data_IF_863872517395
#
_entry.id   IF_863872517395
#
_cell.length_a   1.000
_cell.length_b   1.000
_cell.length_c   1.000
_cell.angle_alpha   90.00
_cell.angle_beta   90.00
_cell.angle_gamma   90.00
#
_symmetry.space_group_name_H-M   'P 1'
#
loop_
_entity.id
_entity.type
_entity.pdbx_description
1 polymer ?
#
# COMPACT_ATOMS: atom_id res chain seq x y z
N UNK A 1 -19.27 -5.72 22.39
CA UNK A 1 -18.38 -6.85 22.62
C UNK A 1 -18.92 -8.08 23.57
N UNK A 2 -19.33 -7.54 24.69
CA UNK A 2 -20.43 -8.54 25.36
C UNK A 2 -21.24 -9.75 24.50
N UNK A 3 -22.32 -9.17 23.33
CA UNK A 3 -22.86 -9.37 22.58
C UNK A 3 -21.91 -11.13 21.66
N UNK A 4 -20.63 -10.54 21.59
CA UNK A 4 -19.90 -11.37 20.09
C UNK A 4 -19.72 -12.58 21.91
N UNK A 5 -19.11 -12.15 22.97
CA UNK A 5 -18.74 -13.02 24.01
C UNK A 5 -20.04 -13.95 24.42
N UNK A 6 -21.19 -13.37 24.10
CA UNK A 6 -22.59 -14.28 25.05
C UNK A 6 -22.64 -14.87 23.72
N UNK A 7 -22.47 -14.50 22.40
CA UNK A 7 -22.88 -15.52 21.04
C UNK A 7 -21.44 -17.06 21.33
N UNK A 8 -20.65 -16.36 21.09
CA UNK A 8 -19.39 -17.87 21.20
C UNK A 8 -19.51 -18.20 22.50
N UNK A 9 -20.05 -18.23 23.80
CA UNK A 9 -20.20 -18.65 24.78
C UNK A 9 -21.55 -20.20 24.36
N UNK A 10 -22.26 -19.26 24.12
CA UNK A 10 -23.78 -20.07 23.65
C UNK A 10 -23.18 -21.11 21.98
N UNK A 11 -22.25 -21.61 21.63
CA UNK A 11 -21.86 -21.96 20.76
C UNK A 11 -20.69 -22.79 21.30
N UNK A 12 -19.73 -22.15 22.37
CA UNK A 12 -19.31 -23.59 23.15
C UNK A 12 -19.35 -24.35 23.74
N UNK A 13 -21.08 -23.98 24.34
CA UNK A 13 -22.25 -24.97 25.03
C UNK A 13 -22.28 -26.03 23.89
N UNK A 14 -22.69 -25.80 22.67
CA UNK A 14 -23.48 -27.08 22.00
C UNK A 14 -21.87 -28.11 21.41
N UNK A 15 -20.57 -27.19 21.66
CA UNK A 15 -19.72 -27.66 20.58
C UNK A 15 -18.51 -28.75 22.24
N UNK A 16 -18.85 -28.33 23.57
CA UNK A 16 -18.85 -28.99 24.48
C UNK A 16 -19.16 -29.36 25.94
N UNK A 17 -20.95 -29.63 25.29
CA UNK A 17 -21.64 -29.30 25.99
C UNK A 17 -21.22 -30.70 27.69
N UNK A 18 -20.39 -31.42 27.78
CA UNK A 18 -19.89 -31.50 29.11
C UNK A 18 -18.53 -30.90 30.03
N UNK A 19 -18.98 -29.54 29.36
CA UNK A 19 -17.35 -28.79 30.21
C UNK A 19 -18.68 -27.60 30.78
N UNK A 20 -19.11 -27.28 30.09
CA UNK A 20 -20.43 -26.58 30.04
C UNK A 20 -21.81 -26.78 30.62
N UNK A 21 -22.37 -27.70 30.22
CA UNK A 21 -23.81 -28.72 31.04
C UNK A 21 -23.46 -29.15 32.22
N UNK A 22 -22.67 -29.16 32.83
CA UNK A 22 -22.35 -30.22 34.26
C UNK A 22 -22.22 -28.99 35.29
N UNK A 23 -22.59 -29.45 36.32
CA UNK A 23 -22.54 -28.83 37.73
C UNK A 23 -21.13 -28.04 38.31
N UNK A 24 -20.04 -28.73 37.33
CA UNK A 24 -18.92 -28.40 37.36
C UNK A 24 -18.45 -27.41 36.41
N UNK A 25 -19.05 -26.51 35.86
CA UNK A 25 -19.24 -25.90 34.37
C UNK A 25 -17.65 -24.67 34.48
N UNK A 26 -17.09 -24.70 33.20
CA UNK A 26 -15.84 -24.08 33.26
C UNK A 26 -16.29 -22.45 32.99
N UNK A 27 -15.53 -21.70 33.58
CA UNK A 27 -16.05 -20.57 33.82
C UNK A 27 -14.93 -19.38 33.34
N UNK A 28 -15.91 -18.39 32.39
CA UNK A 28 -15.01 -17.50 31.35
C UNK A 28 -14.24 -16.51 32.52
N UNK A 29 -13.32 -16.55 33.11
CA UNK A 29 -12.72 -15.07 33.92
C UNK A 29 -12.35 -14.06 32.88
N UNK A 30 -11.75 -13.79 32.03
CA UNK A 30 -11.35 -12.91 31.17
C UNK A 30 -11.34 -12.88 29.52
N UNK A 31 -11.58 -12.25 28.77
CA UNK A 31 -11.55 -12.24 27.55
C UNK A 31 -11.30 -11.00 26.80
N UNK A 32 -10.82 -11.20 25.64
CA UNK A 32 -10.29 -9.70 24.55
C UNK A 32 -10.90 -10.37 23.78
N UNK A 33 -11.77 -8.99 22.98
CA UNK A 33 -12.35 -9.20 21.55
C UNK A 33 -11.64 -8.33 20.67
N UNK A 34 -10.50 -8.33 19.39
CA UNK A 34 -10.36 -8.17 18.56
C UNK A 34 -11.15 -7.86 17.05
N UNK A 35 -11.13 -6.68 16.92
CA UNK A 35 -11.84 -6.63 15.67
C UNK A 35 -11.07 -5.89 14.35
N UNK A 36 -11.00 -6.62 13.24
CA UNK A 36 -10.14 -6.29 12.31
C UNK A 36 -10.98 -5.99 10.88
N UNK A 37 -11.76 -4.91 11.11
CA UNK A 37 -12.82 -4.91 9.88
C UNK A 37 -12.35 -4.80 8.35
N UNK A 38 -11.34 -4.47 8.06
CA UNK A 38 -10.60 -4.85 6.76
C UNK A 38 -9.03 -5.64 7.25
N UNK A 39 -9.05 -6.98 6.98
CA UNK A 39 -7.91 -7.54 7.34
C UNK A 39 -7.47 -7.78 6.31
N UNK A 40 -7.99 -9.29 5.39
CA UNK A 40 -7.70 -9.46 4.35
C UNK A 40 -8.26 -9.37 3.21
N UNK A 41 -8.35 -9.31 1.86
CA UNK A 41 -9.27 -8.71 0.71
C UNK A 41 -9.99 -9.58 0.65
N UNK A 42 -11.62 -9.16 0.20
CA UNK A 42 -12.76 -10.66 0.04
C UNK A 42 -12.32 -11.47 -1.49
N UNK A 43 -11.68 -12.76 -1.62
CA UNK A 43 -12.08 -13.18 -2.48
C UNK A 43 -13.35 -13.56 -3.09
N UNK A 44 -14.03 -12.71 -3.83
CA UNK A 44 -14.57 -12.93 -4.72
C UNK A 44 -14.79 -13.28 -6.09
N UNK A 45 -15.78 -14.00 -6.71
CA UNK A 45 -15.11 -14.03 -7.84
C UNK A 45 -15.06 -12.87 -8.94
N UNK A 46 -13.74 -13.12 -9.90
CA UNK A 46 -13.41 -12.04 -10.69
C UNK A 46 -12.42 -11.00 -9.95
N UNK A 47 -12.37 -11.48 -8.79
CA UNK A 47 -11.38 -10.52 -7.82
C UNK A 47 -9.46 -10.79 -8.40
N UNK A 48 -9.29 -12.13 -8.72
CA UNK A 48 -8.16 -12.23 -9.59
C UNK A 48 -7.41 -11.70 -10.71
N UNK A 49 -8.44 -11.04 -10.99
CA UNK A 49 -7.88 -9.66 -12.27
C UNK A 49 -7.37 -8.61 -11.49
N UNK A 50 -7.97 -8.07 -10.30
CA UNK A 50 -7.77 -6.96 -10.07
C UNK A 50 -6.79 -7.19 -8.63
N UNK A 51 -5.50 -8.07 -9.00
CA UNK A 51 -4.37 -8.17 -7.76
C UNK A 51 -3.64 -7.19 -8.25
N UNK A 52 -2.62 -6.37 -8.35
CA UNK A 52 -2.00 -5.92 -8.73
C UNK A 52 -0.38 -6.55 -8.84
N UNK A 53 0.51 -6.44 -9.48
CA UNK A 53 2.13 -7.03 -10.09
C UNK A 53 3.05 -6.23 -8.79
N UNK A 54 3.97 -6.96 -8.29
CA UNK A 54 4.97 -6.45 -7.50
C UNK A 54 5.28 -5.44 -7.80
N UNK A 55 5.38 -5.26 -9.29
CA UNK A 55 6.64 -3.93 -10.25
C UNK A 55 5.12 -3.35 -10.88
N UNK A 56 5.14 -2.10 -10.65
CA UNK A 56 3.82 -0.58 -11.30
C UNK A 56 4.33 -0.67 -12.15
N UNK A 57 3.70 0.56 -12.95
CA UNK A 57 3.86 1.22 -14.35
C UNK A 57 4.94 2.79 -13.97
N UNK A 58 4.81 3.08 -12.34
CA UNK A 58 5.51 3.82 -12.02
C UNK A 58 7.36 3.88 -11.69
N UNK A 59 7.74 4.45 -11.93
CA UNK A 59 9.55 4.17 -12.13
C UNK A 59 9.70 3.74 -10.67
N UNK A 60 10.41 2.85 -10.12
CA UNK A 60 10.70 3.52 -8.61
C UNK A 60 9.71 3.40 -7.71
N UNK A 61 8.72 2.85 -8.00
CA UNK A 61 7.35 1.98 -7.16
C UNK A 61 7.08 0.68 -7.35
N UNK A 62 7.21 0.05 -6.13
CA UNK A 62 6.52 -1.41 -6.08
C UNK A 62 5.63 -1.44 -4.54
N UNK A 63 4.96 -2.59 -5.01
CA UNK A 63 4.22 -3.37 -4.63
C UNK A 63 4.12 -4.55 -3.63
N UNK A 64 4.49 -4.73 -1.95
CA UNK A 64 4.29 -6.31 -1.69
C UNK A 64 3.14 -5.87 -1.03
N UNK A 65 2.46 -7.02 -0.40
CA UNK A 65 1.39 -7.71 0.23
C UNK A 65 0.95 -8.55 -0.74
N UNK A 66 0.24 -9.82 0.43
CA UNK A 66 -0.90 -10.30 0.39
C UNK A 66 -1.64 -9.84 -1.00
N UNK A 67 -2.07 -9.30 -0.58
CA UNK A 67 -2.85 -8.67 -1.87
C UNK A 67 -2.60 -8.35 -3.22
N UNK A 68 -1.38 -8.21 -3.50
CA UNK A 68 -0.52 -8.55 -4.84
C UNK A 68 -0.41 -9.96 -5.52
N UNK A 69 -0.22 -10.05 -6.66
CA UNK A 69 -0.36 -10.84 -7.80
C UNK A 69 0.89 -12.18 -7.19
N UNK A 70 -0.22 -12.98 -6.82
CA UNK A 70 0.92 -14.60 -6.50
C UNK A 70 -0.36 -15.75 -5.70
N UNK A 71 0.81 -16.87 -5.73
CA UNK A 71 -0.49 -18.22 -6.22
C UNK A 71 -1.18 -18.57 -5.17
N UNK A 72 -0.90 -18.26 -3.45
CA UNK A 72 -0.92 -18.54 -1.98
C UNK A 72 -2.67 -18.17 -1.68
N UNK A 73 -3.30 -17.23 -2.45
CA UNK A 73 -4.09 -15.93 -1.77
C UNK A 73 -3.76 -15.22 -0.78
N UNK A 74 -4.86 -14.56 0.05
CA UNK A 74 -4.59 -13.39 0.61
C UNK A 74 -4.21 -14.65 2.10
N UNK A 75 -3.06 -15.02 2.48
CA UNK A 75 -2.45 -15.81 3.43
C UNK A 75 -0.57 -15.34 3.83
N UNK A 76 -0.38 -15.88 5.21
CA UNK A 76 1.01 -15.53 5.79
C UNK A 76 1.60 -15.88 4.37
N UNK A 77 1.96 -17.17 3.76
CA UNK A 77 2.85 -17.28 2.73
C UNK A 77 2.65 -16.51 1.64
N UNK A 78 1.39 -16.22 0.94
CA UNK A 78 1.28 -14.95 -0.15
C UNK A 78 1.83 -13.43 0.38
N UNK A 79 1.64 -13.28 1.20
CA UNK A 79 2.44 -11.97 2.45
C UNK A 79 4.04 -11.98 1.76
N UNK A 80 4.20 -13.50 2.54
CA UNK A 80 6.38 -13.47 2.47
C UNK A 80 6.38 -13.76 0.84
N UNK A 81 5.47 -14.62 0.13
CA UNK A 81 6.09 -14.94 -1.95
C UNK A 81 5.96 -13.38 -2.06
N UNK A 82 4.87 -12.80 -1.99
CA UNK A 82 4.89 -11.06 -2.24
C UNK A 82 6.36 -10.15 -1.78
N UNK A 83 6.69 -10.64 -1.00
CA UNK A 83 7.83 -9.80 -0.62
C UNK A 83 9.17 -10.52 -1.34
N UNK A 84 9.14 -11.65 -1.90
CA UNK A 84 10.21 -12.05 -2.33
C UNK A 84 10.21 -11.69 -4.00
N UNK A 85 9.07 -11.98 -4.42
CA UNK A 85 8.94 -11.21 -5.88
C UNK A 85 9.17 -9.70 -5.56
N UNK A 86 8.76 -9.19 -5.24
CA UNK A 86 9.62 -7.59 -4.71
C UNK A 86 10.65 -7.22 -4.80
N UNK A 87 11.58 -8.17 -4.32
CA UNK A 87 13.08 -7.90 -4.22
C UNK A 87 13.79 -8.34 -5.11
N UNK A 88 13.19 -9.45 -6.03
CA UNK A 88 13.44 -9.68 -7.36
C UNK A 88 13.22 -8.73 -8.37
N UNK A 89 12.03 -7.97 -8.33
CA UNK A 89 11.39 -6.95 -9.06
C UNK A 89 12.53 -5.51 -8.80
N UNK A 90 12.57 -4.97 -7.90
CA UNK A 90 13.82 -4.68 -7.68
C UNK A 90 15.15 -4.80 -8.09
N UNK A 91 16.15 -6.14 -7.54
CA UNK A 91 16.79 -6.47 -7.94
C UNK A 91 17.09 -6.54 -9.92
N UNK A 92 16.27 -6.87 -10.74
CA UNK A 92 15.91 -7.26 -12.08
C UNK A 92 16.12 -5.39 -12.93
N UNK A 93 15.66 -4.64 -11.76
CA UNK A 93 15.77 -2.91 -12.51
C UNK A 93 16.78 -2.14 -11.55
N UNK A 94 17.72 -3.14 -11.31
CA UNK A 94 18.74 -2.30 -10.41
C UNK A 94 19.48 -1.53 -11.22
N UNK A 95 20.02 -1.75 -12.50
CA UNK A 95 20.59 -0.66 -13.72
C UNK A 95 19.60 0.24 -14.08
N UNK A 96 18.83 0.12 -13.91
CA UNK A 96 17.52 1.32 -14.24
C UNK A 96 16.82 2.42 -13.36
N UNK A 97 17.07 1.34 -12.07
CA UNK A 97 16.81 2.83 -10.77
C UNK A 97 18.73 3.63 -10.66
N UNK A 98 19.50 3.01 -10.83
CA UNK A 98 20.86 3.29 -10.61
C UNK A 98 20.98 4.69 -11.61
N UNK A 99 20.80 4.84 -12.67
CA UNK A 99 20.19 5.51 -13.80
C UNK A 99 19.61 6.69 -13.45
N UNK A 100 18.45 6.33 -12.83
CA UNK A 100 17.45 7.37 -11.90
C UNK A 100 18.11 8.57 -11.05
N UNK A 101 18.98 7.33 -10.01
CA UNK A 101 19.86 8.67 -9.03
C UNK A 101 20.62 9.19 -9.60
N UNK A 102 21.41 9.38 -10.77
CA UNK A 102 21.82 10.08 -11.39
C UNK A 102 21.75 11.26 -11.79
N UNK A 103 20.37 11.25 -12.60
CA UNK A 103 19.54 12.43 -12.96
C UNK A 103 18.93 13.43 -11.96
N UNK A 104 19.39 14.71 -11.58
CA UNK A 104 19.05 15.56 -10.93
C UNK A 104 17.25 15.66 -10.93
N UNK A 105 16.51 15.97 -9.63
CA UNK A 105 14.71 15.58 -10.63
C UNK A 105 15.08 17.22 -10.77
N UNK A 106 15.01 17.74 -12.06
CA UNK A 106 14.87 19.21 -12.92
C UNK A 106 13.17 18.77 -12.74
N UNK A 107 13.14 19.32 -11.61
CA UNK A 107 11.47 20.09 -11.77
C UNK A 107 11.32 21.37 -12.77
N UNK A 108 10.09 20.75 -13.92
CA UNK A 108 9.83 21.25 -15.07
C UNK A 108 8.64 22.39 -14.06
N UNK A 109 9.19 23.58 -13.46
CA UNK A 109 9.20 24.62 -13.06
C UNK A 109 9.01 25.58 -14.14
N UNK A 110 8.09 25.69 -15.06
CA UNK A 110 8.60 27.12 -16.23
C UNK A 110 8.31 28.53 -15.33
N UNK A 111 9.32 28.78 -14.38
CA UNK A 111 9.81 30.27 -14.08
C UNK A 111 9.75 30.99 -15.84
N UNK A 112 8.74 31.66 -16.05
CA UNK A 112 8.64 32.65 -16.79
C UNK A 112 9.03 33.87 -16.47
N UNK A 113 10.33 34.10 -16.00
CA UNK A 113 10.68 35.75 -15.88
C UNK A 113 12.70 35.19 -16.76
N UNK A 114 12.62 35.62 -17.65
CA UNK A 114 13.68 36.52 -18.40
C UNK A 114 13.84 37.11 -19.42
N UNK A 115 13.12 37.78 -20.58
CA UNK A 115 13.16 38.15 -21.46
C UNK A 115 14.42 39.49 -21.49
N UNK A 116 15.37 38.99 -22.12
CA UNK A 116 16.46 40.03 -21.95
C UNK A 116 15.81 41.38 -22.80
N UNK A 117 15.87 42.49 -22.48
CA UNK A 117 15.90 43.83 -22.88
C UNK A 117 16.85 44.30 -24.07
N UNK A 118 16.26 44.28 -25.06
CA UNK A 118 16.81 43.97 -26.20
C UNK A 118 17.26 46.09 -26.20
N UNK A 119 18.56 46.51 -26.36
CA UNK A 119 18.44 47.97 -26.82
C UNK A 119 18.27 48.43 -27.49
N UNK A 120 17.62 49.72 -26.93
CA UNK A 120 17.77 50.73 -28.19
C UNK A 120 18.18 51.86 -27.56
N UNK A 121 19.26 52.68 -28.63
CA UNK A 121 19.75 53.35 -28.81
C UNK A 121 19.01 55.18 -29.19
N UNK A 122 18.87 55.81 -27.83
CA UNK A 122 18.28 57.14 -28.11
C UNK A 122 19.10 57.72 -28.97
N UNK A 123 18.23 58.55 -29.77
CA UNK A 123 18.70 60.00 -30.93
C UNK A 123 19.12 60.76 -30.25
N UNK A 124 20.52 61.60 -30.08
CA UNK A 124 20.54 63.05 -29.47
C UNK A 124 20.13 63.96 -30.36
N UNK A 125 19.28 64.79 -29.40
CA UNK A 125 19.16 66.11 -29.36
C UNK A 125 19.45 67.09 -29.74
N UNK A 126 19.99 67.95 -31.09
CA UNK A 126 20.70 69.15 -31.40
C UNK A 126 19.73 70.60 -31.01
N UNK A 127 20.59 71.15 -30.08
CA UNK A 127 20.36 72.58 -29.81
C UNK A 127 20.82 73.30 -30.67
N UNK A 128 19.85 74.06 -31.29
CA UNK A 128 19.70 75.59 -32.18
C UNK A 128 18.27 76.16 -32.07
N UNK A 129 18.62 77.77 -31.27
CA UNK A 129 17.58 78.64 -31.99
C UNK A 129 17.34 79.10 -30.13
#
# INVERSE_FOLDING_TARGET
DLDIVNATLAELEKLFPKHFGSDNSAQLVKYHVVKTPRSVYKATPGRQQHRPSQETPITNFFLSGDYTMQRYLASMEGAVLSGKLTSQAINNNSTRLSKTSAQPLVGNHKTEIDTPLVSSSMPRASTEG
#
